data_IF_765186029150
#
_entry.id   IF_765186029150
#
_cell.length_a   1.000
_cell.length_b   1.000
_cell.length_c   1.000
_cell.angle_alpha   90.00
_cell.angle_beta   90.00
_cell.angle_gamma   90.00
#
_symmetry.space_group_name_H-M   'P 1'
#
loop_
_entity.id
_entity.type
_entity.pdbx_description
1 polymer ?
#
# COMPACT_ATOMS: atom_id res chain seq x y z
N UNK A 1 -3.26 30.43 -4.35
CA UNK A 1 -3.87 29.25 -4.46
C UNK A 1 -3.92 28.15 -3.28
N UNK A 2 -4.98 28.00 -2.35
CA UNK A 2 -4.74 27.31 -1.68
C UNK A 2 -4.51 25.79 -1.77
N UNK A 3 -3.67 24.81 -1.90
CA UNK A 3 -4.15 23.31 -1.50
C UNK A 3 -5.04 22.81 -1.09
N UNK A 4 -6.10 22.13 -1.79
CA UNK A 4 -7.16 21.25 -1.18
C UNK A 4 -6.54 20.59 -0.12
N UNK A 5 -7.51 20.47 0.84
CA UNK A 5 -7.55 19.81 2.07
C UNK A 5 -7.13 18.40 1.63
N UNK A 6 -6.63 17.55 1.62
CA UNK A 6 -6.08 15.61 1.59
C UNK A 6 -7.09 15.28 2.60
N UNK A 7 -8.39 15.05 2.32
CA UNK A 7 -8.98 13.65 2.75
C UNK A 7 -8.79 12.41 3.21
N UNK A 8 -7.85 12.43 4.22
CA UNK A 8 -7.47 11.10 4.70
C UNK A 8 -8.92 10.43 5.52
N UNK A 9 -9.09 8.94 4.67
CA UNK A 9 -9.89 8.18 5.58
C UNK A 9 -9.17 7.41 6.42
N UNK A 10 -8.57 7.84 7.54
CA UNK A 10 -7.73 7.13 8.11
C UNK A 10 -9.14 5.78 9.33
N UNK A 11 -8.84 4.50 8.70
CA UNK A 11 -9.72 3.46 9.50
C UNK A 11 -9.24 3.08 10.78
N UNK A 12 -9.90 2.70 11.62
CA UNK A 12 -9.16 2.63 12.94
C UNK A 12 -9.42 0.96 12.71
N UNK A 13 -8.61 0.05 12.34
CA UNK A 13 -8.00 -1.22 12.73
C UNK A 13 -8.07 -1.38 14.12
N UNK A 14 -8.97 -1.47 14.95
CA UNK A 14 -9.02 -1.69 16.04
C UNK A 14 -8.34 -2.76 16.83
N UNK A 15 -7.82 -3.48 16.07
CA UNK A 15 -7.13 -4.71 15.81
C UNK A 15 -5.75 -4.31 16.18
N UNK A 16 -5.14 -4.68 17.45
CA UNK A 16 -3.71 -4.32 17.11
C UNK A 16 -2.99 -5.60 16.20
N UNK A 17 -2.62 -5.05 14.79
CA UNK A 17 -2.30 -5.78 14.07
C UNK A 17 -0.83 -6.12 14.88
N UNK A 18 -0.23 -7.59 15.22
CA UNK A 18 1.21 -7.59 15.53
C UNK A 18 2.40 -7.62 14.15
N UNK A 19 3.07 -7.27 14.28
CA UNK A 19 4.30 -6.90 12.97
C UNK A 19 4.56 -8.87 12.84
N UNK A 20 4.27 -8.19 11.13
CA UNK A 20 4.39 -9.38 10.79
C UNK A 20 6.27 -9.96 10.51
N UNK A 21 6.46 -11.04 11.05
CA UNK A 21 8.10 -11.11 11.40
C UNK A 21 8.29 -11.76 10.02
N UNK A 22 9.53 -11.23 8.86
CA UNK A 22 10.23 -10.79 7.96
C UNK A 22 11.53 -11.71 7.97
N UNK A 23 10.88 -12.96 7.47
CA UNK A 23 12.21 -13.50 7.00
C UNK A 23 13.17 -13.68 5.53
N UNK A 24 13.69 -12.95 5.40
CA UNK A 24 15.45 -12.20 4.76
C UNK A 24 15.66 -13.13 3.71
N UNK A 25 15.88 -14.56 4.25
CA UNK A 25 16.46 -15.48 3.34
C UNK A 25 15.26 -16.09 2.35
N UNK A 26 14.16 -15.79 2.49
CA UNK A 26 12.80 -15.94 1.97
C UNK A 26 12.03 -14.78 0.58
N UNK A 27 11.70 -14.87 -0.45
CA UNK A 27 11.46 -13.46 -1.06
C UNK A 27 10.24 -12.98 -0.82
N UNK A 28 10.00 -12.17 -0.22
CA UNK A 28 8.86 -11.20 0.35
C UNK A 28 8.34 -10.55 -0.90
N UNK A 29 7.25 -11.11 -1.39
CA UNK A 29 6.43 -9.94 -2.31
C UNK A 29 5.37 -8.78 -2.28
N UNK A 30 5.21 -7.99 -2.71
CA UNK A 30 3.76 -7.05 -3.14
C UNK A 30 3.56 -7.35 -4.61
N UNK A 31 2.09 -8.08 -4.54
CA UNK A 31 1.32 -8.11 -5.80
C UNK A 31 0.22 -6.74 -5.41
N UNK A 32 0.08 -5.62 -6.57
CA UNK A 32 -0.64 -4.76 -6.64
C UNK A 32 -1.31 -5.81 -7.85
N UNK A 33 -2.98 -5.84 -7.15
CA UNK A 33 -3.64 -6.44 -8.43
C UNK A 33 -5.34 -5.40 -8.76
N UNK A 34 -5.56 -4.30 -7.95
CA UNK A 34 -6.12 -3.10 -8.70
C UNK A 34 -5.80 -1.60 -8.26
N UNK A 35 -5.36 -1.03 -9.24
CA UNK A 35 -5.19 0.49 -9.13
C UNK A 35 -6.25 1.34 -9.84
N UNK A 36 -6.85 2.21 -9.25
CA UNK A 36 -7.89 2.87 -10.32
C UNK A 36 -6.96 4.15 -10.95
N UNK A 37 -5.94 5.04 -10.23
CA UNK A 37 -4.92 5.81 -11.03
C UNK A 37 -3.84 5.71 -10.32
N UNK A 38 -3.52 5.44 -9.02
CA UNK A 38 -2.05 5.92 -8.16
C UNK A 38 -2.10 4.94 -7.32
N UNK A 39 -1.09 3.89 -7.21
CA UNK A 39 -0.59 3.54 -5.89
C UNK A 39 1.05 3.76 -5.54
N UNK A 40 1.20 4.11 -4.59
CA UNK A 40 2.34 4.43 -3.66
C UNK A 40 2.75 3.25 -3.01
N UNK A 41 3.81 3.08 -2.89
CA UNK A 41 4.46 1.87 -1.68
C UNK A 41 5.41 2.56 -0.99
N UNK A 42 5.58 2.38 0.09
CA UNK A 42 6.80 2.74 0.73
C UNK A 42 7.26 1.54 2.05
N UNK A 43 8.45 1.79 2.39
CA UNK A 43 8.95 0.60 3.42
C UNK A 43 9.34 1.74 4.57
N UNK A 44 9.02 2.02 5.79
CA UNK A 44 10.05 2.74 6.71
C UNK A 44 10.16 4.29 6.60
N UNK A 45 9.09 4.61 5.95
CA UNK A 45 9.31 6.23 4.81
C UNK A 45 9.66 6.14 3.81
N UNK A 46 10.62 5.53 3.22
CA UNK A 46 11.56 5.22 2.03
C UNK A 46 10.04 4.46 1.04
N UNK A 47 10.71 5.51 -0.53
CA UNK A 47 9.60 4.91 -1.31
C UNK A 47 10.31 3.75 -2.06
N UNK A 48 9.35 2.78 -1.77
CA UNK A 48 9.67 1.35 -3.06
C UNK A 48 9.33 1.66 -4.25
N UNK A 49 8.17 2.21 -4.60
CA UNK A 49 7.53 2.22 -5.95
C UNK A 49 6.43 2.87 -6.24
N UNK A 50 5.69 3.66 -7.44
CA UNK A 50 4.67 3.73 -7.67
C UNK A 50 4.14 3.04 -8.52
N UNK A 51 2.80 3.06 -8.86
CA UNK A 51 2.16 2.06 -10.14
C UNK A 51 0.73 2.80 -10.67
N UNK A 52 0.65 2.91 -11.38
CA UNK A 52 -0.74 3.52 -12.52
C UNK A 52 -1.28 2.33 -12.99
N UNK A 53 -2.83 2.91 -13.13
CA UNK A 53 -4.17 2.22 -13.45
C UNK A 53 -3.69 0.91 -14.68
N UNK A 54 -4.76 0.17 -14.71
CA UNK A 54 -4.37 -0.98 -16.03
C UNK A 54 -3.10 -1.83 -15.52
N UNK A 55 -1.97 -1.65 -14.82
CA UNK A 55 -1.22 -2.42 -14.59
C UNK A 55 -1.24 -3.22 -13.33
N UNK A 56 -1.07 -4.65 -13.39
CA UNK A 56 -0.66 -5.80 -11.96
C UNK A 56 0.91 -5.24 -12.46
N UNK A 57 1.50 -5.49 -10.89
CA UNK A 57 3.08 -5.26 -10.47
C UNK A 57 3.06 -5.75 -9.57
N UNK A 58 4.25 -7.08 -9.14
CA UNK A 58 4.70 -7.51 -8.40
C UNK A 58 6.60 -6.59 -8.29
N UNK A 59 6.07 -6.52 -6.32
CA UNK A 59 7.28 -5.38 -6.27
C UNK A 59 8.40 -6.51 -4.85
N UNK A 60 9.50 -6.63 -5.24
CA UNK A 60 10.41 -7.02 -4.15
C UNK A 60 10.41 -6.39 -3.08
N UNK A 61 9.80 -7.15 -2.21
CA UNK A 61 10.19 -6.17 -0.55
C UNK A 61 11.21 -6.57 0.27
N UNK A 62 11.64 -8.00 -0.13
CA UNK A 62 12.81 -7.91 0.27
C UNK A 62 14.47 -7.50 -0.19
N UNK A 63 14.14 -7.91 -1.22
CA UNK A 63 15.12 -7.10 -2.44
C UNK A 63 15.90 -4.73 -1.50
N UNK A 64 14.28 -4.84 -1.57
CA UNK A 64 14.05 -3.86 -0.80
C UNK A 64 14.97 -3.44 0.28
N UNK A 65 14.19 -4.27 1.26
CA UNK A 65 14.79 -4.43 2.81
C UNK A 65 16.35 -4.83 2.55
N UNK A 66 16.62 -5.65 1.79
CA UNK A 66 18.13 -5.77 1.82
C UNK A 66 19.15 -4.87 1.50
N UNK A 67 18.64 -4.15 0.34
CA UNK A 67 19.42 -3.05 0.07
C UNK A 67 19.65 -2.11 0.36
N UNK A 68 19.13 -1.38 1.68
CA UNK A 68 18.64 -0.55 2.33
C UNK A 68 18.57 -1.10 3.93
N UNK A 69 18.79 -2.30 3.98
CA UNK A 69 18.98 -2.68 5.88
C UNK A 69 19.78 -1.95 6.87
N UNK A 70 21.16 -1.25 6.08
CA UNK A 70 21.48 0.00 7.18
C UNK A 70 20.60 1.49 7.62
N UNK A 71 19.88 1.38 6.92
CA UNK A 71 18.58 2.94 6.79
C UNK A 71 17.81 2.13 7.21
N UNK A 72 17.32 1.21 7.56
CA UNK A 72 15.91 0.89 8.01
C UNK A 72 15.34 0.29 9.42
N UNK A 73 14.74 0.94 10.22
CA UNK A 73 14.58 0.22 11.67
C UNK A 73 14.35 -1.64 11.23
N UNK A 74 14.60 -2.20 12.28
CA UNK A 74 14.31 -3.52 12.49
C UNK A 74 12.66 -3.50 12.82
N UNK A 75 12.10 -2.70 13.20
CA UNK A 75 10.64 -2.58 12.92
C UNK A 75 10.19 -1.21 12.27
N UNK A 76 9.04 -1.73 11.03
CA UNK A 76 9.40 -1.15 9.98
C UNK A 76 8.05 -0.67 9.55
N UNK A 77 7.26 0.19 9.02
CA UNK A 77 6.10 0.03 8.20
C UNK A 77 6.32 0.20 6.76
N UNK A 78 5.29 -0.81 6.40
CA UNK A 78 5.11 -0.68 4.87
C UNK A 78 4.20 0.26 4.62
N UNK A 79 3.78 1.14 3.89
CA UNK A 79 2.84 1.96 3.72
C UNK A 79 2.33 1.33 1.87
N UNK A 80 0.57 1.27 1.81
CA UNK A 80 0.32 1.31 0.68
C UNK A 80 -0.77 2.73 0.64
N UNK A 81 -0.76 3.60 -0.76
CA UNK A 81 -1.04 4.60 -0.49
C UNK A 81 -2.37 4.59 -2.24
N UNK A 82 -3.17 3.93 -1.90
CA UNK A 82 -4.43 4.34 -3.14
C UNK A 82 -4.43 5.68 -3.43
N UNK A 83 -4.31 6.37 -4.61
CA UNK A 83 -5.14 7.46 -5.01
C UNK A 83 -6.04 7.60 -6.00
N UNK A 84 -6.83 8.28 -6.27
CA UNK A 84 -7.81 8.43 -6.94
C UNK A 84 -8.04 10.21 -7.79
N UNK A 85 -7.34 10.23 -9.14
CA UNK A 85 -7.49 11.67 -9.51
C UNK A 85 -8.84 11.69 -10.27
N UNK A 86 -9.64 11.07 -10.55
CA UNK A 86 -11.34 11.37 -10.96
C UNK A 86 -11.73 12.45 -11.04
N UNK A 87 -12.86 12.68 -12.33
CA UNK A 87 -12.95 14.10 -12.36
C UNK A 87 -14.62 13.86 -11.06
N UNK A 88 -14.80 15.40 -11.01
CA UNK A 88 -15.61 15.88 -9.86
C UNK A 88 -16.32 14.91 -10.06
N UNK A 89 -17.11 14.45 -9.08
CA UNK A 89 -18.16 14.20 -8.74
C UNK A 89 -18.61 12.43 -7.82
N UNK A 90 -19.59 11.63 -7.68
CA UNK A 90 -19.46 10.78 -6.85
C UNK A 90 -19.20 9.61 -8.00
N UNK A 91 -17.68 8.94 -7.80
CA UNK A 91 -17.04 7.81 -8.01
C UNK A 91 -16.77 6.68 -6.93
N UNK A 92 -16.54 5.38 -7.78
CA UNK A 92 -16.18 4.56 -6.79
C UNK A 92 -15.32 4.11 -7.27
N UNK A 93 -13.94 4.08 -6.68
CA UNK A 93 -12.59 3.31 -7.02
C UNK A 93 -12.52 2.00 -6.37
N UNK A 94 -11.53 0.92 -6.94
CA UNK A 94 -11.20 -0.37 -6.24
C UNK A 94 -9.72 -0.65 -6.21
N UNK A 95 -9.15 -1.07 -4.98
CA UNK A 95 -7.97 -1.12 -4.78
C UNK A 95 -7.54 -2.05 -3.82
N UNK A 96 -6.22 -3.22 -4.46
CA UNK A 96 -6.33 -4.45 -4.11
C UNK A 96 -4.84 -4.99 -3.98
N UNK A 97 -4.66 -5.56 -3.02
CA UNK A 97 -3.04 -6.17 -3.30
C UNK A 97 -2.71 -7.64 -1.95
N UNK A 98 -1.53 -7.89 -2.24
CA UNK A 98 -1.62 -9.09 -1.67
C UNK A 98 -0.48 -8.98 -1.01
N UNK A 99 0.47 -9.30 0.14
CA UNK A 99 1.72 -9.23 0.25
C UNK A 99 2.05 -10.99 0.42
N UNK A 100 3.38 -11.39 0.15
CA UNK A 100 3.36 -13.10 0.35
C UNK A 100 4.47 -13.44 -0.10
N UNK A 101 4.95 -14.32 0.54
CA UNK A 101 6.13 -15.60 0.20
C UNK A 101 6.12 -16.04 -1.19
N UNK A 102 6.83 -16.06 -2.20
CA UNK A 102 7.36 -16.64 -3.78
C UNK A 102 7.12 -18.35 -3.53
N UNK A 103 7.71 -18.82 -2.54
CA UNK A 103 8.10 -20.17 -2.46
C UNK A 103 7.14 -21.32 -1.52
N UNK A 104 6.49 -20.72 -0.30
CA UNK A 104 5.14 -21.57 -0.01
C UNK A 104 3.73 -20.97 -1.64
N UNK A 105 3.26 -21.66 -1.56
CA UNK A 105 1.89 -22.02 -2.66
C UNK A 105 1.07 -21.16 -1.88
N UNK A 106 0.75 -19.73 -2.07
CA UNK A 106 0.32 -19.09 -1.75
C UNK A 106 0.44 -18.65 0.13
N UNK A 107 1.26 -18.57 0.88
CA UNK A 107 1.10 -18.13 1.83
C UNK A 107 0.98 -16.67 1.71
N UNK A 108 0.42 -16.10 1.69
CA UNK A 108 -0.51 -14.55 1.77
C UNK A 108 -0.04 -14.09 3.10
N UNK A 109 0.51 -13.71 3.66
CA UNK A 109 0.66 -12.90 4.75
C UNK A 109 -0.73 -11.50 5.18
N UNK A 110 -0.66 -10.62 4.40
CA UNK A 110 -1.62 -10.55 4.53
C UNK A 110 -2.22 -9.63 3.03
N UNK A 111 -3.79 -9.34 2.69
CA UNK A 111 -4.70 -9.04 1.48
C UNK A 111 -5.27 -7.89 1.98
N UNK A 112 -5.67 -7.12 1.13
CA UNK A 112 -6.77 -6.35 1.07
C UNK A 112 -7.31 -6.12 -0.02
N UNK A 113 -8.68 -5.78 -0.50
CA UNK A 113 -9.17 -5.64 -1.82
C UNK A 113 -10.46 -4.41 -1.21
N UNK A 114 -10.26 -3.03 -1.27
CA UNK A 114 -11.02 -2.43 -0.93
C UNK A 114 -11.53 -1.54 -2.12
N UNK A 115 -13.18 -1.08 -2.29
CA UNK A 115 -13.92 -0.17 -2.66
C UNK A 115 -14.15 0.85 -2.23
N UNK A 116 -14.04 2.44 -2.06
CA UNK A 116 -14.18 3.56 -1.66
C UNK A 116 -14.92 4.42 -2.57
N UNK A 117 -15.82 5.41 -1.86
CA UNK A 117 -16.67 6.16 -2.77
C UNK A 117 -16.15 7.77 -2.35
N UNK A 118 -16.18 8.47 -3.32
CA UNK A 118 -15.67 9.69 -3.02
C UNK A 118 -16.55 10.46 -3.06
N UNK A 119 -16.36 11.50 -2.21
CA UNK A 119 -17.93 12.45 -1.29
C UNK A 119 -17.43 13.66 -2.17
N UNK A 120 -18.45 14.55 -3.30
CA UNK A 120 -18.47 15.61 -3.24
C UNK A 120 -17.52 15.71 -4.57
N UNK A 121 -18.41 17.09 -5.04
CA UNK A 121 -17.80 18.06 -6.39
C UNK A 121 -16.34 18.78 -5.79
N UNK A 122 -15.30 18.82 -5.10
CA UNK A 122 -14.52 19.93 -5.10
C UNK A 122 -13.33 19.03 -4.79
N UNK A 123 -12.95 17.71 -4.87
CA UNK A 123 -11.69 16.96 -4.11
C UNK A 123 -10.69 17.16 -4.75
N UNK A 124 -10.94 16.99 -6.39
CA UNK A 124 -9.06 16.64 -6.94
C UNK A 124 -8.79 15.44 -7.21
N UNK A 125 -8.58 15.00 -5.51
CA UNK A 125 -8.51 12.92 -5.58
C UNK A 125 -8.52 12.86 -4.05
N UNK A 126 -8.93 11.54 -3.88
CA UNK A 126 -9.19 11.35 -2.92
C UNK A 126 -8.01 10.00 -2.77
N UNK A 127 -7.54 9.97 -1.28
CA UNK A 127 -6.54 8.60 -1.13
C UNK A 127 -6.69 7.77 -0.15
N UNK A 128 -6.47 6.88 -0.41
CA UNK A 128 -6.69 5.59 1.12
C UNK A 128 -5.55 5.55 1.63
N UNK A 129 -4.83 4.81 2.71
CA UNK A 129 -3.32 4.89 3.16
C UNK A 129 -3.90 3.47 4.04
N UNK A 130 -2.93 2.54 3.87
CA UNK A 130 -2.77 0.97 4.32
C UNK A 130 -1.38 0.49 5.18
N UNK A 131 -1.69 0.71 6.21
CA UNK A 131 -0.24 0.93 7.22
C UNK A 131 -0.09 -0.88 7.42
N UNK A 132 0.78 -1.82 7.52
CA UNK A 132 1.65 -2.91 8.25
C UNK A 132 2.89 -2.74 8.74
N UNK A 133 2.65 -2.98 9.77
CA UNK A 133 3.92 -3.41 10.70
C UNK A 133 4.93 -4.43 10.27
N UNK A 134 6.18 -4.53 9.93
CA UNK A 134 7.33 -5.53 9.27
C UNK A 134 8.27 -5.63 10.19
N UNK A 135 8.84 -6.62 10.65
CA UNK A 135 10.00 -6.86 11.51
C UNK A 135 10.55 -7.57 11.23
N UNK A 136 12.18 -7.20 10.94
CA UNK A 136 12.82 -8.19 10.05
C UNK A 136 14.26 -8.60 11.29
#
# INVERSE_FOLDING_TARGET
MATPPEVRVDYPTDEVLKPIPVDLRRELLLSITAVDDQMDVSIGGQHVGTEYIGASKVISLSDFITKNRDKLPAEMDLQIVSTDYGPQGDNWWTCGFFVFYRDEANAILDHQNWTYQRFGQHDKHASVTYTMALKV
#
